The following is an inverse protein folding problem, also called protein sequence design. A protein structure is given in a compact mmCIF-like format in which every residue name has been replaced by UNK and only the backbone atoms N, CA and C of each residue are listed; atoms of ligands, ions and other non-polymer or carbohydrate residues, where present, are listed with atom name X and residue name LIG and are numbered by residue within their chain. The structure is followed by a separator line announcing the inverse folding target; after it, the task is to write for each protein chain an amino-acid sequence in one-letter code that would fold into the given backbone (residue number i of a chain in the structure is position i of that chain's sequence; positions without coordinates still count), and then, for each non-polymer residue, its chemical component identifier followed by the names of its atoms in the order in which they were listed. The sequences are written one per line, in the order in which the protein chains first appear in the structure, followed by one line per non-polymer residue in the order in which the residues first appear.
data_IF_730088334279
#
_entry.id   IF_730088334279
#
_cell.length_a   1.000
_cell.length_b   1.000
_cell.length_c   1.000
_cell.angle_alpha   90.00
_cell.angle_beta   90.00
_cell.angle_gamma   90.00
#
_symmetry.space_group_name_H-M   'P 1'
#
loop_
_entity.id
_entity.type
_entity.pdbx_description
1 polymer ?
#
# COMPACT_ATOMS: atom_id res chain seq x y z
N UNK A 1 7.43 -21.08 6.85
CA UNK A 1 8.46 -20.80 5.52
C UNK A 1 7.11 -20.42 4.30
N UNK A 2 7.19 -19.58 4.20
CA UNK A 2 6.88 -19.15 2.55
C UNK A 2 7.77 -19.36 1.56
N UNK A 3 7.48 -20.15 1.13
CA UNK A 3 8.27 -20.91 -0.31
C UNK A 3 8.47 -19.25 -1.31
N UNK A 4 7.04 -18.79 -1.58
CA UNK A 4 7.01 -18.15 -2.48
C UNK A 4 7.83 -16.71 -2.65
N UNK A 5 7.84 -16.38 -0.86
CA UNK A 5 9.31 -15.18 -0.22
C UNK A 5 10.69 -15.70 -0.50
N UNK A 6 11.05 -17.35 -0.97
CA UNK A 6 12.55 -17.77 -0.62
C UNK A 6 12.97 -16.98 -1.73
N UNK A 7 14.41 -17.05 -1.97
CA UNK A 7 14.99 -16.59 -3.04
C UNK A 7 15.69 -18.08 -3.98
N UNK A 8 15.72 -18.13 -5.27
CA UNK A 8 16.12 -19.03 -5.74
C UNK A 8 17.11 -18.91 -6.92
N UNK A 9 17.82 -19.60 -7.65
CA UNK A 9 18.91 -19.76 -8.94
C UNK A 9 17.56 -19.91 -9.62
N UNK A 10 17.69 -19.92 -10.73
CA UNK A 10 16.83 -20.57 -12.68
C UNK A 10 18.03 -20.64 -13.18
N UNK A 11 17.92 -21.98 -13.39
CA UNK A 11 18.95 -22.77 -14.34
C UNK A 11 18.46 -23.38 -15.36
N UNK A 12 18.36 -23.17 -16.38
CA UNK A 12 19.16 -24.47 -17.95
C UNK A 12 18.29 -25.81 -17.67
N UNK A 13 18.60 -26.26 -18.46
CA UNK A 13 18.65 -28.30 -18.97
C UNK A 13 19.85 -28.54 -18.47
N UNK A 14 20.61 -27.57 -19.01
CA UNK A 14 22.33 -28.10 -18.77
C UNK A 14 22.95 -27.55 -17.49
N UNK A 15 22.52 -26.45 -16.60
CA UNK A 15 22.50 -26.33 -15.37
C UNK A 15 23.26 -25.11 -15.36
N UNK A 16 23.01 -24.53 -16.23
CA UNK A 16 23.71 -22.86 -16.54
C UNK A 16 22.93 -22.05 -15.44
N UNK A 17 23.36 -21.32 -14.73
CA UNK A 17 22.64 -20.50 -14.44
C UNK A 17 22.59 -19.21 -14.85
N UNK A 18 21.22 -18.80 -15.06
CA UNK A 18 20.81 -17.55 -16.21
C UNK A 18 20.07 -17.05 -15.41
N UNK A 19 19.25 -16.64 -14.10
CA UNK A 19 18.81 -15.99 -13.06
C UNK A 19 19.67 -16.22 -11.32
N UNK A 20 20.28 -15.60 -10.94
CA UNK A 20 20.82 -16.01 -9.71
C UNK A 20 20.12 -14.92 -8.61
N UNK A 21 19.89 -15.81 -7.17
CA UNK A 21 19.29 -15.53 -6.09
C UNK A 21 18.52 -14.05 -6.12
N UNK A 22 17.31 -15.03 -6.28
CA UNK A 22 16.06 -13.91 -6.88
C UNK A 22 14.94 -14.19 -6.33
N UNK A 23 13.94 -13.52 -5.49
CA UNK A 23 12.15 -14.00 -5.50
C UNK A 23 11.62 -14.39 -6.71
N UNK A 24 11.73 -15.52 -7.03
CA UNK A 24 11.58 -15.94 -8.82
C UNK A 24 9.47 -15.96 -8.47
N UNK A 25 9.37 -16.77 -7.58
CA UNK A 25 8.10 -16.80 -7.41
C UNK A 25 7.52 -15.30 -6.57
N UNK A 26 7.59 -14.76 -5.99
CA UNK A 26 7.27 -13.72 -5.43
C UNK A 26 6.37 -12.79 -6.40
N UNK A 27 5.07 -12.37 -6.44
CA UNK A 27 4.44 -12.24 -7.12
C UNK A 27 4.28 -10.74 -6.72
N UNK A 28 3.79 -9.67 -7.46
CA UNK A 28 3.11 -8.17 -6.96
C UNK A 28 1.56 -8.36 -6.89
N UNK A 29 1.42 -7.34 -5.54
CA UNK A 29 0.13 -7.32 -5.27
C UNK A 29 -0.94 -7.17 -5.99
N UNK A 30 -2.32 -8.36 -6.01
CA UNK A 30 -2.57 -8.26 -6.87
C UNK A 30 -4.17 -6.99 -6.87
N UNK A 31 -4.35 -6.07 -7.55
CA UNK A 31 -5.29 -5.17 -7.34
C UNK A 31 -5.84 -4.75 -8.64
N UNK A 32 -7.58 -4.79 -8.37
CA UNK A 32 -8.05 -4.31 -9.33
C UNK A 32 -9.16 -2.95 -9.71
N UNK A 33 -8.66 -2.37 -8.36
CA UNK A 33 -9.34 -0.78 -8.30
C UNK A 33 -10.01 -0.24 -9.43
N UNK A 34 -8.69 -0.40 -10.63
CA UNK A 34 -9.44 0.60 -11.46
C UNK A 34 -10.16 0.10 -12.57
N UNK A 35 -10.70 -1.54 -12.42
CA UNK A 35 -11.96 -2.57 -13.02
C UNK A 35 -12.85 -2.99 -11.94
N UNK A 36 -13.35 -2.15 -11.14
CA UNK A 36 -14.52 -2.59 -10.42
C UNK A 36 -15.68 -2.11 -10.74
N UNK A 37 -15.78 -1.28 -11.75
CA UNK A 37 -16.86 -1.13 -12.66
C UNK A 37 -16.83 -1.69 -13.66
N UNK A 38 -16.06 -2.34 -14.33
CA UNK A 38 -16.07 -3.65 -15.28
C UNK A 38 -16.71 -4.73 -14.43
N UNK A 39 -16.01 -4.99 -13.51
CA UNK A 39 -16.31 -6.05 -12.31
C UNK A 39 -17.45 -6.11 -11.92
N UNK A 40 -18.32 -4.87 -11.59
CA UNK A 40 -19.66 -4.97 -10.88
C UNK A 40 -20.51 -5.27 -12.34
N UNK A 41 -20.17 -4.29 -13.58
CA UNK A 41 -21.04 -5.15 -14.77
C UNK A 41 -21.06 -6.59 -15.25
N UNK A 42 -19.98 -7.19 -14.89
CA UNK A 42 -19.89 -8.73 -15.30
C UNK A 42 -20.86 -9.51 -13.84
N UNK A 43 -21.12 -8.68 -13.20
CA UNK A 43 -22.12 -9.37 -12.26
C UNK A 43 -21.01 -10.03 -10.68
N UNK A 44 -19.95 -9.09 -10.44
CA UNK A 44 -19.28 -9.19 -9.12
C UNK A 44 -20.32 -8.49 -8.25
N UNK A 45 -20.71 -8.92 -7.40
CA UNK A 45 -21.48 -8.19 -6.18
C UNK A 45 -20.82 -8.15 -4.89
N UNK A 46 -19.49 -9.00 -4.50
CA UNK A 46 -18.66 -8.94 -3.44
C UNK A 46 -17.15 -8.58 -3.73
N UNK A 47 -16.22 -7.81 -2.96
CA UNK A 47 -15.02 -8.03 -3.22
C UNK A 47 -14.22 -8.48 -1.59
N UNK A 48 -13.53 -9.13 -1.39
CA UNK A 48 -12.76 -9.71 -0.36
C UNK A 48 -10.89 -8.82 -0.61
N UNK A 49 -11.02 -8.13 0.23
CA UNK A 49 -9.56 -7.86 0.68
C UNK A 49 -8.62 -8.48 1.36
N UNK A 50 -7.66 -9.09 0.91
CA UNK A 50 -6.55 -9.91 1.55
C UNK A 50 -5.53 -8.91 2.50
N UNK A 51 -5.80 -8.94 3.93
CA UNK A 51 -4.65 -8.23 4.94
C UNK A 51 -3.85 -9.30 5.72
N UNK A 52 -4.22 -10.23 5.54
CA UNK A 52 -3.46 -11.25 6.19
C UNK A 52 -1.79 -11.05 6.44
N UNK A 53 -1.60 -10.71 7.47
CA UNK A 53 -0.01 -10.04 8.23
C UNK A 53 0.56 -8.84 7.62
N UNK A 54 -0.38 -8.12 7.44
CA UNK A 54 -0.62 -6.57 7.23
C UNK A 54 -0.63 -5.76 8.88
N UNK A 55 -0.32 -4.63 8.12
CA UNK A 55 -0.43 -3.43 9.67
C UNK A 55 -1.77 -2.92 9.42
N UNK A 56 -2.30 -2.18 10.67
CA UNK A 56 -3.73 -1.85 10.45
C UNK A 56 -3.74 -0.48 9.48
N UNK A 57 -2.23 0.31 9.19
CA UNK A 57 -2.60 1.48 7.89
C UNK A 57 -2.93 0.67 6.25
N UNK A 58 -2.08 -0.71 6.34
CA UNK A 58 -2.21 -1.00 5.30
C UNK A 58 -3.93 -1.87 4.93
N UNK A 59 -4.53 -1.87 6.04
CA UNK A 59 -6.18 -2.26 5.66
C UNK A 59 -6.85 -1.07 5.82
N UNK A 60 -6.62 -0.28 6.39
CA UNK A 60 -7.38 0.88 6.49
C UNK A 60 -7.57 1.81 5.35
N UNK A 61 -6.32 1.86 4.70
CA UNK A 61 -6.00 2.91 3.13
C UNK A 61 -6.41 1.86 1.83
N UNK A 62 -6.13 0.44 1.69
CA UNK A 62 -6.89 0.46 0.57
C UNK A 62 -7.97 -0.15 1.34
N UNK A 63 -8.70 -0.66 2.00
CA UNK A 63 -10.55 -0.49 2.79
C UNK A 63 -11.10 0.57 1.86
N UNK A 64 -10.42 1.80 2.42
CA UNK A 64 -10.98 3.08 1.85
C UNK A 64 -10.68 3.57 0.56
N UNK A 65 -9.51 3.03 -0.08
CA UNK A 65 -9.35 3.09 -1.67
C UNK A 65 -10.69 2.46 -2.24
N UNK A 66 -11.24 1.40 -2.01
CA UNK A 66 -12.27 0.53 -2.89
C UNK A 66 -13.42 1.04 -2.12
N UNK A 67 -13.85 1.66 -0.80
CA UNK A 67 -14.74 2.35 -0.36
C UNK A 67 -15.11 3.31 -1.40
N UNK A 68 -14.34 3.90 -1.66
CA UNK A 68 -14.48 5.21 -2.56
C UNK A 68 -14.94 5.05 -3.89
N UNK A 69 -14.09 3.78 -4.67
CA UNK A 69 -14.42 3.39 -5.87
C UNK A 69 -15.71 2.61 -5.65
N UNK A 70 -16.94 2.04 -4.83
CA UNK A 70 -18.08 1.58 -4.82
C UNK A 70 -18.82 2.92 -4.85
N UNK A 71 -18.36 3.40 -3.87
CA UNK A 71 -19.38 4.70 -3.70
C UNK A 71 -19.60 5.94 -5.29
N UNK A 72 -18.23 5.34 -5.84
CA UNK A 72 -18.44 6.64 -7.29
C UNK A 72 -19.42 5.52 -8.20
N UNK A 73 -19.04 4.00 -8.28
CA UNK A 73 -19.64 3.13 -8.75
C UNK A 73 -21.51 3.40 -8.65
N UNK A 74 -21.70 2.88 -7.29
CA UNK A 74 -22.71 3.07 -6.98
C UNK A 74 -23.47 4.66 -7.00
N UNK A 75 -23.05 6.07 -6.81
CA UNK A 75 -23.76 7.01 -7.64
C UNK A 75 -23.70 7.15 -8.72
N UNK A 76 -23.54 6.43 -9.73
CA UNK A 76 -23.57 6.92 -11.54
C UNK A 76 -24.37 5.46 -12.03
N UNK A 77 -24.41 5.07 -11.23
CA UNK A 77 -25.07 3.27 -11.94
C UNK A 77 -26.65 3.23 -10.98
N UNK A 78 -26.79 1.99 -11.12
CA UNK A 78 -28.30 1.16 -10.77
C UNK A 78 -27.87 0.29 -9.13
N UNK A 79 -26.53 0.49 -9.15
CA UNK A 79 -26.35 -0.69 -8.06
C UNK A 79 -26.68 0.09 -6.80
N UNK A 80 -26.86 -0.47 -5.59
CA UNK A 80 -27.15 -0.06 -4.37
C UNK A 80 -26.02 -1.06 -4.01
N UNK A 81 -25.82 -0.18 -2.19
CA UNK A 81 -24.90 -0.89 -1.21
C UNK A 81 -25.50 -1.92 -0.58
N UNK A 82 -24.83 -3.41 -0.31
CA UNK A 82 -25.46 -4.23 0.38
C UNK A 82 -25.59 -3.89 1.32
N UNK A 83 -24.49 -3.08 2.19
CA UNK A 83 -24.49 -2.52 3.73
C UNK A 83 -25.02 -1.37 4.38
N UNK A 84 -25.53 -1.44 5.66
CA UNK A 84 -25.90 0.06 6.16
C UNK A 84 -25.22 0.75 6.52
N UNK A 85 -25.67 2.05 7.03
CA UNK A 85 -25.01 3.11 6.67
C UNK A 85 -24.19 4.10 5.56
N UNK A 86 -23.47 5.04 5.75
CA UNK A 86 -22.38 5.76 5.08
C UNK A 86 -21.06 6.12 5.99
N UNK A 87 -20.23 6.09 4.93
CA UNK A 87 -19.07 6.33 5.69
C UNK A 87 -18.84 7.76 5.86
N UNK A 88 -18.57 8.68 6.74
CA UNK A 88 -18.16 10.00 7.02
C UNK A 88 -16.93 9.97 7.32
N UNK A 89 -16.02 11.43 6.67
CA UNK A 89 -14.85 11.84 7.44
C UNK A 89 -13.39 10.99 6.60
N UNK A 90 -12.38 10.68 7.22
CA UNK A 90 -11.66 9.82 6.61
C UNK A 90 -10.28 10.51 5.96
N UNK A 91 -9.61 9.90 5.56
CA UNK A 91 -7.97 10.53 4.85
C UNK A 91 -8.85 10.14 3.16
N UNK A 92 -7.17 10.84 2.59
CA UNK A 92 -7.58 10.32 1.19
C UNK A 92 -6.56 9.61 1.02
N UNK A 93 -6.50 8.30 -0.04
CA UNK A 93 -6.07 6.82 0.25
C UNK A 93 -4.50 7.25 -0.85
N UNK A 94 -3.83 6.48 -0.56
CA UNK A 94 -2.74 6.37 -1.68
C UNK A 94 -2.80 4.78 -0.89
N UNK A 95 -2.26 3.88 -1.91
CA UNK A 95 -2.33 2.22 -1.89
C UNK A 95 -0.90 2.45 -2.17
N UNK A 96 0.40 3.43 -2.60
CA UNK A 96 1.57 3.28 -2.80
C UNK A 96 2.34 3.62 -1.49
N UNK A 97 1.63 4.40 -0.75
CA UNK A 97 2.07 4.85 0.81
C UNK A 97 2.18 4.18 1.57
N UNK A 98 1.84 2.71 1.38
CA UNK A 98 1.32 1.63 2.38
C UNK A 98 1.98 0.66 1.98
N UNK A 99 2.22 -0.92 2.43
CA UNK A 99 2.91 -2.11 2.30
C UNK A 99 2.33 -2.11 0.62
N UNK A 100 3.62 -2.40 -0.14
CA UNK A 100 2.88 -2.94 -1.65
C UNK A 100 4.25 -3.80 -2.10
N UNK A 101 4.52 -4.57 -3.04
CA UNK A 101 5.49 -4.73 -3.91
C UNK A 101 4.91 -4.80 -5.42
N UNK A 102 4.32 -3.71 -5.68
CA UNK A 102 4.20 -3.08 -7.07
C UNK A 102 2.85 -3.78 -7.09
N UNK A 103 2.01 -3.41 -7.88
CA UNK A 103 0.39 -4.20 -8.69
C UNK A 103 0.45 -4.53 -9.65
N UNK A 104 -0.30 -5.40 -9.45
CA UNK A 104 -0.64 -6.37 -11.11
C UNK A 104 -1.91 -6.67 -11.27
N UNK A 105 -3.11 -6.63 -12.52
CA UNK A 105 -4.10 -7.18 -12.62
C UNK A 105 -3.95 -8.78 -12.98
N UNK A 106 -3.09 -9.25 -12.75
CA UNK A 106 -3.02 -10.39 -12.56
C UNK A 106 -2.61 -11.25 -14.69
N UNK A 107 -3.28 -12.10 -14.58
CA UNK A 107 -4.14 -12.39 -16.09
C UNK A 107 -5.33 -12.38 -16.17
N UNK A 108 -5.63 -10.83 -15.59
CA UNK A 108 -7.07 -10.44 -15.77
C UNK A 108 -7.60 -10.10 -17.77
N UNK A 109 -6.58 -9.65 -18.33
CA UNK A 109 -6.39 -9.52 -19.89
C UNK A 109 -5.93 -10.54 -20.57
N UNK A 110 -5.26 -11.95 -19.53
CA UNK A 110 -4.55 -12.75 -20.68
C UNK A 110 -2.93 -12.47 -19.58
N UNK A 111 -2.67 -13.05 -20.21
CA UNK A 111 -0.86 -13.09 -19.64
C UNK A 111 0.26 -12.20 -20.21
N UNK A 112 -0.61 -10.76 -20.42
CA UNK A 112 0.36 -9.81 -20.68
C UNK A 112 0.97 -8.86 -18.93
N UNK A 113 2.08 -8.52 -19.77
CA UNK A 113 2.66 -7.42 -18.18
C UNK A 113 3.64 -8.29 -17.23
N UNK A 114 4.17 -7.90 -16.43
CA UNK A 114 5.54 -7.77 -15.22
C UNK A 114 4.26 -8.16 -14.67
N UNK A 115 3.97 -9.46 -13.87
CA UNK A 115 3.29 -9.90 -12.65
C UNK A 115 4.20 -9.98 -11.08
N UNK A 116 5.40 -10.73 -11.84
CA UNK A 116 6.01 -11.16 -10.46
C UNK A 116 7.10 -9.64 -10.08
N UNK A 117 7.64 -10.17 -8.55
CA UNK A 117 8.35 -9.18 -8.00
C UNK A 117 9.45 -9.44 -7.42
N UNK A 118 10.41 -9.88 -9.18
CA UNK A 118 11.46 -10.66 -9.02
C UNK A 118 12.56 -9.82 -7.55
N UNK A 119 12.53 -8.98 -7.48
CA UNK A 119 13.25 -8.20 -6.59
C UNK A 119 13.67 -8.18 -5.18
N UNK A 120 11.76 -8.61 -4.96
CA UNK A 120 11.64 -7.69 -3.66
C UNK A 120 10.84 -8.91 -2.89
N UNK A 121 10.75 -9.74 -2.02
CA UNK A 121 9.70 -10.55 -1.00
C UNK A 121 9.11 -9.51 0.08
N UNK A 122 9.99 -8.57 -0.11
CA UNK A 122 9.29 -7.62 0.64
C UNK A 122 8.47 -6.38 0.63
N UNK A 123 8.19 -5.66 1.01
CA UNK A 123 7.26 -4.30 0.35
C UNK A 123 8.55 -3.11 0.39
N UNK A 124 8.75 -2.99 -0.99
CA UNK A 124 9.35 -1.85 -1.49
C UNK A 124 8.71 -0.12 -0.96
N UNK A 125 7.07 0.05 -1.25
CA UNK A 125 6.64 1.44 -0.99
C UNK A 125 6.78 2.10 -2.36
N UNK A 126 6.64 3.25 -1.79
CA UNK A 126 6.26 4.33 -3.21
C UNK A 126 8.18 4.72 -3.64
N UNK A 127 8.00 4.46 -5.32
CA UNK A 127 9.31 4.98 -5.29
C UNK A 127 9.58 6.97 -5.57
N UNK A 128 10.89 7.35 -4.65
CA UNK A 128 10.42 8.66 -4.46
C UNK A 128 11.66 9.40 -5.50
N UNK A 129 12.94 9.06 -5.59
CA UNK A 129 14.10 9.40 -6.57
C UNK A 129 14.72 8.28 -6.17
N UNK A 130 16.32 8.87 -6.32
CA UNK A 130 17.80 8.76 -6.77
C UNK A 130 18.46 9.14 -5.63
N UNK A 131 19.60 8.80 -5.46
CA UNK A 131 20.41 9.60 -4.70
C UNK A 131 21.98 9.80 -5.93
N UNK A 132 21.92 10.93 -5.28
CA UNK A 132 22.90 12.16 -6.08
C UNK A 132 23.91 12.27 -5.12
N UNK A 133 24.22 11.98 -4.05
CA UNK A 133 25.19 12.20 -3.07
C UNK A 133 25.45 11.60 -1.84
N UNK A 134 26.25 10.56 -1.33
CA UNK A 134 26.55 10.45 -0.21
C UNK A 134 28.14 11.04 0.59
N UNK A 135 27.73 11.34 1.75
CA UNK A 135 29.62 11.68 2.54
C UNK A 135 29.87 10.50 2.94
N UNK A 136 31.04 10.52 3.41
CA UNK A 136 32.06 9.54 3.63
C UNK A 136 31.46 8.27 4.29
N UNK A 137 30.45 8.52 5.90
CA UNK A 137 30.09 7.90 6.27
C UNK A 137 28.81 6.77 6.06
N UNK A 138 28.29 7.44 4.73
CA UNK A 138 26.73 6.97 4.57
C UNK A 138 25.88 7.55 5.48
N UNK A 139 26.23 8.31 6.06
CA UNK A 139 24.86 8.92 7.19
C UNK A 139 24.28 10.30 7.01
N UNK A 140 24.44 11.14 5.69
CA UNK A 140 24.02 12.01 5.17
C UNK A 140 23.57 11.48 3.10
N UNK A 141 22.52 11.68 3.15
CA UNK A 141 22.41 10.98 1.60
C UNK A 141 21.35 11.91 0.61
N UNK A 142 22.01 12.39 0.06
CA UNK A 142 21.62 13.65 -1.16
C UNK A 142 20.33 12.73 -2.13
N UNK A 143 19.17 13.28 -2.35
CA UNK A 143 18.54 12.85 -3.37
C UNK A 143 18.15 13.82 -4.50
N UNK A 144 17.79 12.98 -5.89
CA UNK A 144 17.02 13.83 -6.83
C UNK A 144 15.78 13.23 -6.74
N UNK A 145 14.65 14.50 -6.17
CA UNK A 145 12.97 12.98 -5.93
C UNK A 145 12.71 13.74 -7.21
N UNK A 146 11.58 12.67 -7.61
CA UNK A 146 10.57 12.58 -9.12
C UNK A 146 10.14 13.13 -9.09
N UNK A 147 9.36 13.85 -8.10
CA UNK A 147 8.40 15.07 -7.54
C UNK A 147 8.51 15.97 -6.71
N UNK A 148 8.38 17.37 -7.39
CA UNK A 148 8.28 17.97 -6.35
C UNK A 148 7.75 17.84 -5.18
N UNK A 149 6.27 17.18 -5.04
CA UNK A 149 5.42 17.42 -4.52
C UNK A 149 5.76 16.61 -3.13
N UNK A 150 6.82 15.74 -3.64
CA UNK A 150 7.28 15.00 -2.16
C UNK A 150 8.02 15.29 -1.42
N UNK A 151 7.68 15.13 0.20
CA UNK A 151 7.80 15.66 0.98
C UNK A 151 8.49 14.56 2.17
N UNK A 152 9.82 14.61 2.15
CA UNK A 152 10.26 13.81 3.15
C UNK A 152 10.11 14.29 4.55
N UNK A 153 9.77 13.38 5.32
CA UNK A 153 9.53 13.97 7.04
C UNK A 153 10.31 12.89 8.07
N UNK A 154 10.96 13.53 9.17
CA UNK A 154 11.37 12.98 10.08
C UNK A 154 11.03 11.68 10.54
N UNK A 155 11.50 10.36 10.15
CA UNK A 155 11.09 8.86 10.48
C UNK A 155 10.89 8.59 9.11
N UNK A 156 10.60 8.92 8.72
CA UNK A 156 10.16 8.39 7.21
C UNK A 156 11.44 7.10 7.05
N UNK A 157 10.71 5.96 7.00
CA UNK A 157 11.64 4.20 6.68
C UNK A 157 11.49 4.79 4.65
N UNK A 158 12.99 4.20 4.52
CA UNK A 158 13.35 4.06 3.15
C UNK A 158 13.83 2.51 2.85
N UNK A 159 13.37 2.20 1.65
CA UNK A 159 14.33 1.25 0.52
C UNK A 159 15.06 1.38 -0.48
N UNK A 160 16.13 0.30 -0.74
CA UNK A 160 16.69 0.27 -2.07
C UNK A 160 16.75 -1.00 -2.57
N UNK A 161 17.25 -1.43 -3.06
CA UNK A 161 17.80 -2.53 -3.65
C UNK A 161 19.50 -2.24 -3.78
N UNK A 162 20.36 -3.33 -3.18
CA UNK A 162 21.87 -3.18 -3.09
C UNK A 162 22.63 -3.91 -4.22
N UNK A 163 23.60 -3.46 -4.49
CA UNK A 163 24.16 -3.99 -5.60
C UNK A 163 24.04 -5.61 -6.07
N UNK A 164 24.57 -5.94 -4.73
CA UNK A 164 24.02 -7.70 -4.36
C UNK A 164 22.56 -7.91 -5.22
N UNK A 165 21.73 -7.38 -5.17
CA UNK A 165 20.30 -7.47 -5.40
C UNK A 165 19.50 -7.40 -4.14
N UNK A 166 20.18 -7.46 -2.87
CA UNK A 166 19.27 -7.73 -1.55
C UNK A 166 18.63 -6.15 -1.36
N UNK A 167 17.26 -6.40 -1.10
CA UNK A 167 16.38 -5.62 -0.41
C UNK A 167 16.82 -4.81 1.10
N UNK A 168 17.69 -3.86 1.00
CA UNK A 168 18.10 -3.15 1.97
C UNK A 168 17.15 -2.03 2.16
N UNK A 169 16.99 -1.55 3.76
CA UNK A 169 16.70 0.15 4.60
C UNK A 169 16.95 0.58 5.18
N UNK A 170 16.55 1.52 5.71
CA UNK A 170 16.92 2.49 6.40
C UNK A 170 16.17 3.69 6.95
N UNK A 171 16.41 4.32 7.97
CA UNK A 171 14.92 4.98 8.75
C UNK A 171 16.07 6.27 8.38
N UNK A 172 14.84 7.59 7.78
CA UNK A 172 15.31 9.03 7.88
C UNK A 172 15.35 9.90 9.14
N UNK A 173 16.36 9.75 9.89
CA UNK A 173 16.38 10.57 11.48
C UNK A 173 15.96 12.16 11.18
N UNK A 174 16.40 12.83 10.57
CA UNK A 174 16.73 13.62 9.62
C UNK A 174 16.29 13.78 8.56
N UNK A 175 14.72 14.83 7.92
CA UNK A 175 14.88 14.91 6.90
C UNK A 175 14.95 16.37 6.13
N UNK A 176 15.39 17.39 5.69
CA UNK A 176 15.50 18.55 5.19
C UNK A 176 15.46 18.52 3.68
N UNK A 177 14.50 19.27 2.78
CA UNK A 177 14.43 19.31 1.23
C UNK A 177 14.71 17.78 0.87
N UNK A 178 15.73 17.51 0.51
CA UNK A 178 15.85 16.23 -0.60
C UNK A 178 17.31 15.52 0.48
N UNK A 179 17.62 15.70 1.30
CA UNK A 179 18.67 15.32 2.15
C UNK A 179 18.21 14.97 3.09
N UNK A 180 18.63 13.55 3.60
CA UNK A 180 17.87 12.33 4.61
C UNK A 180 19.70 12.31 5.76
N UNK A 181 19.28 12.59 7.04
CA UNK A 181 20.27 12.07 8.18
C UNK A 181 19.94 10.77 8.17
N UNK A 182 20.82 9.82 8.89
CA UNK A 182 20.57 8.52 8.93
C UNK A 182 21.11 7.43 9.60
N UNK A 183 21.55 6.84 9.92
CA UNK A 183 22.60 5.93 10.74
C UNK A 183 23.31 5.31 9.54
N UNK A 184 24.58 5.05 9.89
CA UNK A 184 25.65 4.38 8.89
C UNK A 184 24.68 2.95 7.85
N UNK A 185 24.62 3.51 6.63
CA UNK A 185 24.28 2.58 5.47
C UNK A 185 25.12 1.61 4.43
N UNK A 186 26.00 0.78 4.71
CA UNK A 186 27.33 0.56 4.10
C UNK A 186 26.72 0.27 2.51
N UNK A 187 25.86 -0.36 2.48
CA UNK A 187 24.92 -0.94 1.12
C UNK A 187 24.81 -0.01 -0.25
N UNK A 188 24.30 1.32 0.96
CA UNK A 188 23.85 2.49 -0.34
C UNK A 188 25.27 2.86 -1.18
N UNK A 189 24.85 3.51 -2.30
CA UNK A 189 25.41 3.87 -3.30
C UNK A 189 24.39 5.21 -3.91
N UNK A 190 25.64 5.79 -4.72
CA UNK A 190 25.01 7.21 -5.63
C UNK A 190 24.41 6.20 -6.84
N UNK A 191 23.20 6.71 -7.17
CA UNK A 191 22.43 6.45 -8.42
C UNK A 191 21.48 4.80 -7.90
N UNK A 192 21.78 4.80 -6.56
CA UNK A 192 20.31 3.88 -5.97
C UNK A 192 18.95 4.45 -5.92
N UNK A 193 18.58 3.45 -6.73
CA UNK A 193 16.73 4.12 -6.05
C UNK A 193 16.29 4.18 -4.80
N UNK A 194 15.43 5.13 -4.56
CA UNK A 194 14.93 4.85 -3.55
C UNK A 194 13.40 4.69 -3.46
N UNK A 195 13.11 4.00 -2.33
CA UNK A 195 11.64 3.61 -2.25
C UNK A 195 10.99 4.36 -0.52
N UNK A 196 9.83 4.80 -0.49
CA UNK A 196 9.57 5.07 1.07
C UNK A 196 8.35 4.12 1.20
N UNK A 197 8.85 3.18 2.01
CA UNK A 197 7.69 2.36 2.32
C UNK A 197 6.74 2.61 4.07
N UNK A 198 7.56 4.01 4.63
CA UNK A 198 6.68 4.25 5.53
C UNK A 198 6.76 5.65 5.52
N UNK A 199 5.99 5.93 5.02
CA UNK A 199 5.57 7.76 5.50
C UNK A 199 4.81 8.22 6.60
N UNK A 200 5.80 8.82 7.52
CA UNK A 200 5.35 9.29 9.12
C UNK A 200 4.06 10.04 8.70
N UNK A 201 3.90 11.16 7.96
CA UNK A 201 2.90 12.10 7.87
C UNK A 201 1.73 11.28 7.06
N UNK A 202 1.62 10.23 6.33
CA UNK A 202 0.25 9.90 5.62
C UNK A 202 -0.13 9.26 6.90
N UNK A 203 1.03 8.37 8.01
CA UNK A 203 0.62 7.62 9.17
C UNK A 203 -0.20 8.15 10.06
N UNK A 204 0.07 9.45 10.57
CA UNK A 204 -0.48 10.63 11.25
C UNK A 204 -1.54 11.01 10.69
N UNK A 205 -1.66 11.33 9.51
CA UNK A 205 -2.71 11.67 8.71
C UNK A 205 -3.98 10.63 8.80
N UNK A 206 -4.27 9.49 8.64
CA UNK A 206 -5.00 8.33 8.71
C UNK A 206 -5.22 7.98 9.91
N UNK A 207 -4.26 8.59 11.23
CA UNK A 207 -5.02 8.13 12.48
C UNK A 207 -5.61 9.62 13.24
N UNK A 208 -5.61 10.56 12.45
CA UNK A 208 -6.29 12.18 13.09
C UNK A 208 -7.59 11.98 12.19
N UNK A 209 -7.69 11.70 11.09
CA UNK A 209 -8.84 11.91 10.16
C UNK A 209 -9.14 10.10 9.87
N UNK A 210 -10.01 9.50 10.53
CA UNK A 210 -10.57 8.02 10.63
C UNK A 210 -11.69 8.39 10.14
N UNK A 211 -12.51 7.02 9.34
CA UNK A 211 -13.13 6.88 8.98
C UNK A 211 -14.04 6.55 9.88
N UNK A 212 -15.61 7.25 9.66
CA UNK A 212 -16.82 6.82 11.22
C UNK A 212 -17.82 6.34 9.78
N UNK A 213 -18.26 4.92 10.10
CA UNK A 213 -19.56 4.35 9.78
C UNK A 213 -20.61 4.94 10.50
N UNK A 214 -21.55 5.51 10.27
CA UNK A 214 -22.67 5.84 10.59
C UNK A 214 -24.17 5.25 9.85
N UNK A 215 -24.68 4.71 11.37
CA UNK A 215 -26.37 3.82 10.38
C UNK A 215 -26.82 5.15 11.18
N UNK A 216 -27.94 5.79 10.07
CA UNK A 216 -29.05 7.02 11.12
C UNK A 216 -30.06 5.65 11.41
N UNK A 217 -30.70 6.28 12.84
CA UNK A 217 -31.55 5.31 13.90
C UNK A 217 -32.72 5.96 14.29
N UNK A 218 -33.58 5.92 14.05
CA UNK A 218 -35.02 6.75 14.28
C UNK A 218 -35.17 5.60 15.41
N UNK A 219 -35.14 6.66 16.92
CA UNK A 219 -35.53 5.70 18.05
C UNK A 219 -36.94 6.47 18.78
N UNK A 220 -37.93 5.73 18.79
CA UNK A 220 -39.23 6.26 19.57
C UNK A 220 -39.08 5.59 20.82
N UNK A 221 -39.36 6.14 21.84
CA UNK A 221 -39.55 6.15 23.38
C UNK A 221 -41.20 6.07 23.84
N UNK A 222 -41.69 5.56 24.43
CA UNK A 222 -43.21 5.37 24.94
C UNK A 222 -42.91 4.98 26.59
N UNK A 223 -43.74 5.68 27.24
CA UNK A 223 -44.28 5.08 28.79
C UNK A 223 -45.50 4.95 28.77
N UNK A 224 -46.15 4.27 29.22
CA UNK A 224 -47.38 4.25 29.81
C UNK A 224 -47.47 2.93 30.98
N UNK A 225 -47.82 3.37 31.80
CA UNK A 225 -48.65 2.87 33.55
C UNK A 225 -47.00 2.70 33.73
N UNK A 226 -46.19 3.13 34.04
CA UNK A 226 -44.58 2.67 34.38
C UNK A 226 -44.03 2.02 34.12
N UNK A 227 -44.14 1.61 32.45
CA UNK A 227 -43.38 0.67 31.69
C UNK A 227 -42.53 1.34 30.60
N UNK A 228 -41.76 1.02 30.22
CA UNK A 228 -41.15 2.20 28.62
C UNK A 228 -40.76 1.04 27.64
N UNK A 229 -41.26 1.19 26.31
CA UNK A 229 -40.46 0.83 25.18
C UNK A 229 -39.97 1.60 24.96
N UNK A 230 -38.76 1.11 23.72
CA UNK A 230 -38.09 1.52 22.77
C UNK A 230 -38.08 1.02 21.50
N UNK A 231 -38.40 1.58 20.58
CA UNK A 231 -38.31 1.38 18.96
C UNK A 231 -36.80 1.51 18.21
N UNK A 232 -36.22 0.88 17.76
CA UNK A 232 -35.51 1.67 16.88
C UNK A 232 -35.40 1.38 15.70
N UNK A 233 -35.67 2.07 14.13
CA UNK A 233 -35.79 1.65 12.89
C UNK A 233 -34.29 2.47 12.33
N UNK A 234 -33.88 1.86 11.49
CA UNK A 234 -32.98 1.96 10.44
C UNK A 234 -32.98 2.26 8.81
#
# INVERSE_FOLDING_TARGET
IQACRSRYDLTDGSGKVLVKDKALLSLKDYNLRRRMEELADAGICSFKIEGRLKNASYVRNVVRDYSIALDEIVSRRTYVRGSFGSVAGGFTPNTDKTFNRGYTELFLDGKKGKWAAMDAAKSMGEEIGTVTGLNKDKTSVAMRLFSKETILNNGDGFSFVAADGSVCGFRGDICTGSTIRCKNTPELFIGARIYRNIDTAFEKEMDRKPCIREIKVEVTVRFEKGQGWADAVS
#
